data_IF_997852947214
#
_entry.id   IF_997852947214
#
_cell.length_a   1.000
_cell.length_b   1.000
_cell.length_c   1.000
_cell.angle_alpha   90.00
_cell.angle_beta   90.00
_cell.angle_gamma   90.00
#
_symmetry.space_group_name_H-M   'P 1'
#
loop_
_entity.id
_entity.type
_entity.pdbx_description
1 polymer ?
#
# COMPACT_ATOMS: atom_id res chain seq x y z
N UNK A 1 -40.83 -19.09 -71.86
CA UNK A 1 -41.70 -19.44 -71.03
C UNK A 1 -40.80 -21.29 -70.64
N UNK A 2 -40.47 -21.42 -69.22
CA UNK A 2 -40.59 -20.52 -68.06
C UNK A 2 -39.31 -20.79 -67.28
N UNK A 3 -39.22 -19.87 -66.29
CA UNK A 3 -38.64 -19.69 -65.08
C UNK A 3 -38.44 -20.95 -64.45
N UNK A 4 -36.88 -21.64 -63.88
CA UNK A 4 -36.82 -22.57 -62.91
C UNK A 4 -35.60 -21.99 -62.20
N UNK A 5 -36.27 -20.84 -60.88
CA UNK A 5 -35.34 -20.46 -60.09
C UNK A 5 -35.01 -21.60 -59.11
N UNK A 6 -33.92 -21.87 -58.89
CA UNK A 6 -33.67 -22.78 -57.58
C UNK A 6 -32.39 -22.73 -57.11
N UNK A 7 -32.91 -21.56 -55.48
CA UNK A 7 -32.32 -20.91 -54.31
C UNK A 7 -30.80 -21.54 -54.42
N UNK A 8 -29.81 -21.12 -54.10
CA UNK A 8 -28.63 -21.79 -53.38
C UNK A 8 -29.16 -21.14 -51.77
N UNK A 9 -28.70 -21.68 -50.67
CA UNK A 9 -29.37 -21.72 -49.43
C UNK A 9 -27.85 -21.00 -48.81
N UNK A 10 -27.65 -19.81 -48.99
CA UNK A 10 -25.95 -19.39 -48.20
C UNK A 10 -26.26 -19.44 -46.62
N UNK A 11 -25.65 -20.62 -46.16
CA UNK A 11 -25.35 -20.80 -44.31
C UNK A 11 -25.00 -19.59 -44.17
N UNK A 12 -25.72 -18.59 -43.46
CA UNK A 12 -24.83 -17.05 -42.90
C UNK A 12 -24.81 -18.48 -41.42
N UNK A 13 -23.45 -18.60 -41.42
CA UNK A 13 -23.33 -18.77 -40.12
C UNK A 13 -22.93 -17.65 -39.28
N UNK A 14 -23.92 -17.36 -38.52
CA UNK A 14 -23.93 -15.86 -37.58
C UNK A 14 -22.49 -16.07 -36.58
N UNK A 15 -21.25 -15.24 -37.06
CA UNK A 15 -19.93 -15.08 -36.09
C UNK A 15 -21.20 -14.05 -34.77
N UNK A 16 -21.50 -14.74 -33.86
CA UNK A 16 -21.21 -14.37 -32.47
C UNK A 16 -20.49 -13.67 -32.01
N UNK A 17 -20.11 -12.73 -32.70
CA UNK A 17 -18.95 -11.97 -32.00
C UNK A 17 -19.70 -11.18 -30.89
N UNK A 18 -19.02 -12.03 -29.84
CA UNK A 18 -19.14 -12.24 -28.68
C UNK A 18 -18.60 -10.91 -28.26
N UNK A 19 -18.67 -9.97 -28.03
CA UNK A 19 -18.28 -8.63 -27.19
C UNK A 19 -17.71 -9.80 -25.92
N UNK A 20 -16.46 -9.89 -25.11
CA UNK A 20 -16.49 -9.77 -24.23
C UNK A 20 -15.87 -8.78 -23.82
N UNK A 21 -16.86 -8.26 -23.03
CA UNK A 21 -16.75 -7.17 -21.57
C UNK A 21 -15.41 -7.51 -21.82
N UNK A 22 -14.39 -6.49 -21.49
CA UNK A 22 -13.11 -7.09 -20.93
C UNK A 22 -13.45 -6.37 -19.82
N UNK A 23 -13.25 -7.23 -18.74
CA UNK A 23 -13.48 -7.03 -17.06
C UNK A 23 -12.78 -5.61 -17.00
N UNK A 24 -13.53 -4.42 -16.32
CA UNK A 24 -13.13 -3.04 -16.22
C UNK A 24 -11.62 -2.71 -14.95
N UNK A 25 -10.90 -3.47 -15.56
CA UNK A 25 -9.38 -3.66 -14.65
C UNK A 25 -8.76 -2.31 -14.18
N UNK A 26 -9.54 -1.30 -14.53
CA UNK A 26 -9.13 0.09 -14.47
C UNK A 26 -9.32 0.56 -12.11
N UNK A 27 -9.30 -0.76 -12.04
CA UNK A 27 -8.73 -0.84 -10.37
C UNK A 27 -7.66 -0.18 -10.38
N UNK A 28 -7.65 0.90 -9.78
CA UNK A 28 -6.65 1.70 -9.10
C UNK A 28 -6.33 0.94 -7.77
N UNK A 29 -5.33 0.21 -7.80
CA UNK A 29 -4.91 -0.29 -6.01
C UNK A 29 -4.41 0.82 -5.55
N UNK A 30 -3.88 1.74 -4.60
CA UNK A 30 -2.93 2.38 -3.49
C UNK A 30 -1.97 2.02 -2.20
N UNK A 31 -0.81 2.22 -2.68
CA UNK A 31 0.15 1.54 -1.63
C UNK A 31 0.65 2.90 -0.79
N UNK A 32 0.69 3.26 0.75
CA UNK A 32 1.23 3.86 1.24
C UNK A 32 1.84 3.55 2.39
N UNK A 33 2.90 4.40 2.75
CA UNK A 33 3.37 4.21 4.00
C UNK A 33 3.08 4.86 5.39
N UNK A 34 2.99 4.13 6.08
CA UNK A 34 2.59 5.22 7.75
C UNK A 34 3.17 4.80 8.27
N UNK A 35 2.92 5.56 9.49
CA UNK A 35 4.07 5.24 11.12
C UNK A 35 3.14 5.48 11.93
N UNK A 36 3.70 5.38 13.67
CA UNK A 36 2.76 5.60 14.51
C UNK A 36 2.91 6.78 14.84
N UNK A 37 1.82 7.66 15.80
CA UNK A 37 1.67 8.15 15.97
C UNK A 37 2.92 8.96 17.13
N UNK A 38 3.40 9.98 16.95
CA UNK A 38 4.79 9.99 18.01
C UNK A 38 6.12 9.53 17.30
N UNK A 39 6.12 8.98 16.15
CA UNK A 39 6.91 7.84 15.64
C UNK A 39 7.27 8.50 14.52
N UNK A 40 7.42 9.51 14.42
CA UNK A 40 7.67 10.40 12.56
C UNK A 40 9.10 9.34 12.10
N UNK A 41 9.19 9.31 10.99
CA UNK A 41 10.23 8.92 10.28
C UNK A 41 10.22 9.82 8.70
N UNK A 42 11.33 9.81 8.15
CA UNK A 42 11.89 10.27 6.95
C UNK A 42 12.00 8.95 6.42
N UNK A 43 11.08 8.75 4.98
CA UNK A 43 11.51 7.38 4.01
C UNK A 43 12.32 8.37 2.89
N UNK A 44 13.28 8.07 2.71
CA UNK A 44 14.64 8.32 1.90
C UNK A 44 14.19 7.57 0.46
N UNK A 45 13.94 6.27 0.57
CA UNK A 45 13.53 5.20 -0.68
C UNK A 45 12.56 4.69 -0.33
N UNK A 46 11.69 4.56 -1.19
CA UNK A 46 10.62 3.84 -1.16
C UNK A 46 10.14 3.17 -3.26
N UNK A 47 10.14 1.99 -3.38
CA UNK A 47 10.72 1.84 -4.44
C UNK A 47 9.71 0.83 -4.75
N UNK A 48 9.08 0.69 -5.93
CA UNK A 48 7.89 -0.83 -6.08
C UNK A 48 8.83 -1.52 -7.27
N UNK A 49 8.73 -2.84 -7.51
CA UNK A 49 9.34 -3.48 -8.24
C UNK A 49 8.46 -4.39 -9.19
N UNK A 50 7.51 -4.21 -10.28
CA UNK A 50 6.35 -5.86 -10.46
C UNK A 50 8.41 -6.31 -11.69
N UNK A 51 8.16 -7.45 -11.38
CA UNK A 51 9.10 -8.16 -11.62
C UNK A 51 9.41 -8.21 -13.66
N UNK A 52 10.40 -7.72 -14.20
CA UNK A 52 10.50 -8.15 -15.68
C UNK A 52 9.59 -6.59 -16.43
N UNK A 53 8.58 -5.88 -15.66
CA UNK A 53 7.52 -5.07 -16.38
C UNK A 53 8.18 -3.40 -15.75
N UNK A 54 7.92 -3.29 -14.56
CA UNK A 54 7.97 -1.86 -14.18
C UNK A 54 8.95 -1.67 -12.80
N UNK A 55 10.04 -1.26 -12.64
CA UNK A 55 10.45 -0.41 -11.46
C UNK A 55 9.77 0.84 -11.48
N UNK A 56 9.28 1.78 -9.65
CA UNK A 56 9.14 3.15 -9.72
C UNK A 56 9.49 3.48 -8.36
N UNK A 57 10.10 4.49 -7.78
CA UNK A 57 9.99 5.22 -7.54
C UNK A 57 9.25 6.15 -6.79
N UNK A 58 9.10 6.01 -5.29
CA UNK A 58 7.96 7.24 -4.70
C UNK A 58 8.51 8.10 -3.79
N UNK A 59 8.81 9.36 -3.96
CA UNK A 59 9.17 10.73 -3.43
C UNK A 59 8.25 10.55 -2.10
N UNK A 60 8.83 9.94 -0.50
CA UNK A 60 8.00 9.65 0.41
C UNK A 60 8.05 10.66 1.79
N UNK A 61 8.72 11.20 1.92
CA UNK A 61 9.90 12.02 3.08
C UNK A 61 9.32 11.86 3.78
N UNK A 62 9.00 13.14 4.79
CA UNK A 62 8.26 12.79 6.14
C UNK A 62 6.88 12.10 6.18
N UNK A 63 7.08 11.63 6.87
CA UNK A 63 5.85 10.57 7.62
C UNK A 63 5.30 10.38 8.89
N UNK A 64 4.75 10.75 9.03
CA UNK A 64 3.60 10.46 10.61
C UNK A 64 2.58 9.52 10.48
N UNK A 65 1.89 9.69 11.36
CA UNK A 65 0.49 9.08 11.72
C UNK A 65 -0.32 9.07 10.38
N UNK A 66 -1.02 7.59 10.13
CA UNK A 66 -1.72 6.31 11.49
C UNK A 66 -0.99 5.41 11.35
N UNK A 67 -0.63 4.30 12.19
CA UNK A 67 -0.28 2.85 12.10
C UNK A 67 -1.71 2.34 12.53
N UNK A 68 -2.62 3.07 13.47
CA UNK A 68 -3.30 2.69 14.26
C UNK A 68 -4.47 3.52 14.97
N UNK A 69 -5.75 3.57 14.69
CA UNK A 69 -6.37 4.48 15.43
C UNK A 69 -7.60 4.60 14.73
N UNK A 70 -8.68 5.55 14.60
CA UNK A 70 -9.79 6.28 13.69
C UNK A 70 -9.53 5.93 12.49
N UNK A 71 -7.90 7.09 12.49
CA UNK A 71 -7.89 7.43 11.07
C UNK A 71 -6.48 6.47 9.97
N UNK A 72 -6.25 5.28 10.86
CA UNK A 72 -5.16 4.43 10.36
C UNK A 72 -5.72 2.48 10.56
N UNK A 73 -4.87 2.09 9.93
CA UNK A 73 -3.97 2.46 9.52
C UNK A 73 -3.79 3.24 8.07
N UNK A 74 -3.06 3.85 7.48
CA UNK A 74 -3.06 4.84 6.45
C UNK A 74 -2.06 5.68 6.63
N UNK A 75 -1.49 5.89 5.23
CA UNK A 75 -0.24 6.67 5.19
C UNK A 75 -0.54 7.49 3.55
N UNK A 76 0.70 8.43 3.69
CA UNK A 76 1.25 9.23 2.34
C UNK A 76 1.36 7.80 1.38
N UNK A 77 1.25 8.32 -0.08
CA UNK A 77 1.57 7.07 -1.32
C UNK A 77 0.46 7.53 -2.64
N UNK A 78 0.52 6.61 -3.53
CA UNK A 78 -0.45 6.95 -4.59
C UNK A 78 -0.52 6.02 -5.13
N UNK A 79 -1.59 6.00 -6.26
CA UNK A 79 -2.27 5.22 -7.08
C UNK A 79 -0.60 3.77 -7.86
N UNK A 80 -1.24 2.74 -8.10
CA UNK A 80 -0.35 2.10 -8.33
C UNK A 80 -0.61 1.01 -9.59
N UNK A 81 -0.53 0.74 -10.61
CA UNK A 81 -0.75 -0.42 -12.13
C UNK A 81 0.59 -0.39 -13.04
N UNK A 82 0.87 -1.45 -12.74
CA UNK A 82 0.83 -2.76 -12.32
C UNK A 82 1.05 -2.68 -10.57
N UNK A 83 0.17 -3.85 -9.71
CA UNK A 83 0.81 -3.99 -8.49
C UNK A 83 2.17 -4.68 -8.54
N UNK A 84 2.76 -4.10 -7.58
CA UNK A 84 4.26 -4.67 -7.52
C UNK A 84 4.45 -5.60 -6.82
N UNK A 85 5.16 -6.72 -7.68
CA UNK A 85 5.98 -8.15 -6.07
C UNK A 85 6.94 -7.44 -5.18
N UNK A 86 7.69 -6.73 -5.45
CA UNK A 86 8.54 -6.31 -4.58
C UNK A 86 8.28 -4.88 -4.00
N UNK A 87 8.71 -4.56 -2.69
CA UNK A 87 9.32 -3.39 -2.00
C UNK A 87 10.29 -3.18 -1.20
N UNK A 88 10.96 -1.96 -1.90
CA UNK A 88 12.10 -1.87 -1.28
C UNK A 88 11.84 -0.27 -0.07
N UNK A 89 12.25 -0.13 0.82
CA UNK A 89 12.01 0.64 1.93
C UNK A 89 12.76 1.27 2.59
N UNK A 90 13.39 2.39 2.50
CA UNK A 90 14.60 2.80 3.41
C UNK A 90 14.30 4.19 4.20
N UNK A 91 14.34 3.84 5.47
CA UNK A 91 13.97 5.03 6.36
C UNK A 91 14.83 5.83 7.54
N UNK A 92 14.85 6.82 8.10
CA UNK A 92 15.37 7.15 8.81
C UNK A 92 14.24 7.47 10.31
N UNK A 93 14.68 6.85 11.44
CA UNK A 93 14.19 6.91 12.40
C UNK A 93 14.17 8.29 13.20
N UNK A 94 13.32 9.56 13.59
CA UNK A 94 13.38 10.75 14.32
C UNK A 94 13.35 10.24 15.86
N UNK A 95 12.96 9.35 16.36
CA UNK A 95 13.18 9.05 17.80
C UNK A 95 14.05 8.39 17.99
N UNK A 96 14.94 7.47 17.46
CA UNK A 96 15.86 6.85 17.31
C UNK A 96 17.04 7.24 16.83
N UNK A 97 17.16 8.06 15.76
CA UNK A 97 18.32 8.34 15.28
C UNK A 97 19.29 7.31 14.34
N UNK A 98 18.26 6.35 14.10
CA UNK A 98 18.87 5.85 13.35
C UNK A 98 17.97 5.53 11.80
N UNK A 99 19.10 4.76 10.77
CA UNK A 99 18.61 4.18 9.69
C UNK A 99 17.88 2.84 9.65
N UNK A 100 16.78 2.62 8.99
CA UNK A 100 16.35 1.27 8.84
C UNK A 100 16.07 0.82 7.33
N UNK A 101 16.81 -0.30 6.49
CA UNK A 101 16.07 -1.05 5.39
C UNK A 101 14.99 -2.04 5.34
N UNK A 102 14.48 -2.63 4.30
CA UNK A 102 14.35 -3.78 3.83
C UNK A 102 13.47 -3.70 2.25
N UNK A 103 13.73 -4.68 1.80
CA UNK A 103 13.58 -5.74 0.53
C UNK A 103 12.65 -6.66 0.89
N UNK A 104 11.53 -6.80 0.49
CA UNK A 104 10.94 -7.99 0.55
C UNK A 104 9.39 -7.84 -0.57
N UNK A 105 9.48 -9.84 -0.67
CA UNK A 105 8.24 -9.68 -1.90
C UNK A 105 6.90 -9.58 -0.99
N UNK A 106 6.20 -8.89 -1.68
CA UNK A 106 4.65 -8.93 -1.33
C UNK A 106 3.80 -10.66 -0.77
N UNK A 107 3.54 -11.01 0.16
CA UNK A 107 2.77 -11.76 0.39
C UNK A 107 2.01 -12.87 -1.07
N UNK A 108 2.27 -14.02 -0.67
CA UNK A 108 1.61 -14.59 -2.13
C UNK A 108 -0.29 -14.67 -2.55
N UNK A 109 -0.71 -14.30 -1.39
CA UNK A 109 -1.85 -14.68 -1.39
C UNK A 109 -2.61 -12.90 -1.36
N UNK A 110 -1.89 -11.78 -1.52
CA UNK A 110 -2.38 -10.48 -1.29
C UNK A 110 -3.31 -10.03 -2.26
N UNK A 111 -2.51 -10.17 -3.35
CA UNK A 111 -3.73 -9.61 -4.44
C UNK A 111 -5.54 -10.37 -4.47
N UNK A 112 -5.38 -11.65 -4.11
CA UNK A 112 -6.48 -12.55 -3.69
C UNK A 112 -7.45 -11.77 -2.73
N UNK A 113 -6.64 -11.76 -1.11
CA UNK A 113 -7.25 -10.95 -0.56
C UNK A 113 -7.76 -9.42 -0.47
N UNK A 114 -7.07 -8.74 -1.33
CA UNK A 114 -7.18 -7.66 -2.02
C UNK A 114 -8.73 -7.48 -2.80
N UNK A 115 -8.40 -8.26 -2.97
CA UNK A 115 -9.79 -8.72 -4.31
C UNK A 115 -11.33 -9.55 -3.38
N UNK A 116 -11.16 -9.29 -2.31
CA UNK A 116 -12.22 -9.88 -1.44
C UNK A 116 -12.91 -9.03 -1.22
N UNK A 117 -14.29 -8.58 -1.56
CA UNK A 117 -15.40 -7.89 -0.77
C UNK A 117 -15.25 -8.27 0.61
N UNK A 118 -15.28 -6.72 1.34
CA UNK A 118 -15.96 -6.52 2.58
C UNK A 118 -17.60 -5.69 3.07
N UNK A 119 -18.36 -5.88 3.82
CA UNK A 119 -19.09 -5.13 3.79
C UNK A 119 -18.89 -4.16 5.08
N UNK A 120 -19.50 -3.11 4.79
CA UNK A 120 -19.57 -1.96 5.75
C UNK A 120 -20.59 -0.83 5.91
N UNK A 121 -20.81 -0.49 6.84
CA UNK A 121 -22.18 0.66 7.14
C UNK A 121 -21.85 2.05 7.16
N UNK A 122 -22.40 3.00 6.73
CA UNK A 122 -22.49 4.27 6.34
C UNK A 122 -23.37 4.80 7.14
N UNK A 123 -23.66 6.09 7.09
CA UNK A 123 -24.81 7.19 7.35
C UNK A 123 -25.54 6.91 5.71
N UNK A 124 -24.90 6.56 4.67
CA UNK A 124 -25.81 6.18 3.31
C UNK A 124 -26.53 4.81 3.00
N UNK A 125 -26.01 3.94 4.15
CA UNK A 125 -26.37 2.59 4.08
C UNK A 125 -24.87 1.95 3.68
N UNK A 126 -25.55 0.60 3.72
CA UNK A 126 -24.37 -0.50 3.43
C UNK A 126 -23.81 -0.84 1.88
N UNK A 127 -22.78 -1.04 2.10
CA UNK A 127 -21.74 -0.96 0.72
C UNK A 127 -20.77 -2.42 0.92
N UNK A 128 -20.56 -2.99 -0.05
CA UNK A 128 -19.77 -3.71 -0.37
C UNK A 128 -18.72 -3.55 -1.24
N UNK A 129 -17.38 -3.45 -1.19
CA UNK A 129 -16.36 -2.82 -1.27
C UNK A 129 -14.49 -4.10 -1.38
N UNK A 130 -13.94 -4.02 -2.68
CA UNK A 130 -12.60 -4.70 -1.85
C UNK A 130 -11.33 -4.02 -1.34
N UNK A 131 -10.81 -5.00 -0.70
CA UNK A 131 -9.64 -4.19 0.00
C UNK A 131 -8.22 -2.97 -0.65
N UNK A 132 -8.88 -2.47 -1.47
CA UNK A 132 -7.90 -2.02 -2.46
C UNK A 132 -6.60 -0.99 -2.39
N UNK A 133 -6.48 -0.61 -0.76
CA UNK A 133 -5.29 -0.01 -0.03
C UNK A 133 -4.26 -1.09 0.32
N UNK A 134 -3.58 -0.78 0.02
CA UNK A 134 -1.77 -1.80 0.90
C UNK A 134 -1.17 -0.30 1.71
N UNK A 135 -1.42 -0.51 3.02
CA UNK A 135 -0.32 0.18 4.31
C UNK A 135 0.60 -0.89 4.67
N UNK A 136 1.98 0.08 4.15
CA UNK A 136 3.30 -0.30 4.43
C UNK A 136 3.24 0.47 5.75
N UNK A 137 2.91 -0.04 7.31
CA UNK A 137 3.47 0.39 8.28
C UNK A 137 5.23 0.32 8.65
N UNK A 138 5.74 1.30 8.96
CA UNK A 138 7.25 1.45 9.53
C UNK A 138 6.92 2.37 10.90
N UNK A 139 7.64 1.20 11.68
CA UNK A 139 8.25 1.84 13.24
C UNK A 139 9.41 1.51 14.07
N UNK A 140 9.92 1.98 15.18
CA UNK A 140 10.45 1.75 15.71
C UNK A 140 10.97 0.43 16.14
N UNK A 141 12.83 0.16 16.53
CA UNK A 141 13.03 -1.07 15.95
C UNK A 141 13.18 -1.78 14.67
N UNK A 142 12.44 -0.99 13.34
CA UNK A 142 12.52 -1.31 12.60
C UNK A 142 11.31 -2.12 11.62
N UNK A 143 10.22 -2.12 12.65
CA UNK A 143 9.03 -2.93 12.06
C UNK A 143 8.31 -2.49 11.24
N UNK A 144 8.23 -3.39 10.47
CA UNK A 144 7.23 -3.27 9.02
C UNK A 144 6.17 -3.78 9.15
N UNK A 145 5.07 -3.73 9.08
CA UNK A 145 3.61 -4.39 9.28
C UNK A 145 3.39 -3.66 8.29
N UNK A 146 2.41 -4.64 7.10
CA UNK A 146 1.22 -4.67 6.17
C UNK A 146 -0.17 -4.55 6.36
N UNK A 147 -0.45 -3.61 6.31
CA UNK A 147 -2.46 -4.05 6.30
C UNK A 147 -2.91 -3.84 5.11
N UNK A 148 -3.70 -4.01 4.19
CA UNK A 148 -5.35 -4.25 3.39
C UNK A 148 -6.21 -3.69 4.00
N UNK A 149 -6.91 -2.84 3.61
CA UNK A 149 -7.74 -1.99 3.63
C UNK A 149 -8.93 -1.56 2.62
N UNK A 150 -9.86 -1.27 3.18
CA UNK A 150 -10.86 0.03 2.03
C UNK A 150 -11.18 1.13 3.01
N UNK A 151 -11.12 0.73 3.63
CA UNK A 151 -11.90 1.79 5.52
C UNK A 151 -10.47 1.57 6.68
N UNK A 152 -9.85 2.28 7.21
CA UNK A 152 -9.43 2.13 8.98
C UNK A 152 -10.09 0.79 9.18
N UNK A 153 -11.49 1.00 9.66
CA UNK A 153 -11.70 0.19 10.53
C UNK A 153 -12.06 -1.73 10.11
N UNK A 154 -11.76 -1.84 8.98
CA UNK A 154 -11.72 -3.04 8.48
C UNK A 154 -9.97 -3.27 7.83
N UNK A 155 -9.28 -2.87 8.41
CA UNK A 155 -7.98 -3.14 7.68
C UNK A 155 -7.55 -4.61 9.07
N UNK A 156 -6.99 -5.57 7.49
CA UNK A 156 -6.82 -6.44 8.26
C UNK A 156 -4.52 -6.85 7.71
N UNK A 157 -3.84 -7.42 8.87
CA UNK A 157 -2.59 -7.49 8.60
C UNK A 157 -2.29 -8.85 7.94
N UNK A 158 -1.72 -8.15 6.56
CA UNK A 158 -1.14 -9.35 5.92
C UNK A 158 0.58 -10.35 5.83
N UNK A 159 1.15 -9.54 6.36
CA UNK A 159 2.78 -9.52 6.76
C UNK A 159 3.08 -8.55 7.62
N UNK A 160 4.31 -9.13 8.49
CA UNK A 160 4.95 -8.62 8.78
C UNK A 160 6.48 -8.76 8.78
N UNK A 161 7.69 -8.15 8.82
CA UNK A 161 9.37 -8.06 8.89
C UNK A 161 9.93 -7.14 9.35
N UNK A 162 11.16 -7.80 9.74
CA UNK A 162 12.36 -6.83 10.69
C UNK A 162 13.18 -6.18 9.49
N UNK A 163 13.01 -5.21 9.95
CA UNK A 163 13.83 -4.34 9.21
C UNK A 163 15.71 -4.27 9.59
N UNK A 164 16.34 -4.01 8.98
CA UNK A 164 18.04 -4.18 9.20
C UNK A 164 18.27 -2.55 9.38
N UNK A 165 18.81 -2.56 10.76
CA UNK A 165 19.33 -1.21 11.25
C UNK A 165 20.51 -0.94 10.07
N UNK A 166 21.14 0.28 9.80
CA UNK A 166 21.74 0.79 8.80
C UNK A 166 22.64 1.96 8.88
N UNK A 167 24.20 1.76 8.79
CA UNK A 167 24.79 3.19 9.49
C UNK A 167 24.38 4.54 8.21
N UNK A 168 24.48 5.55 8.64
CA UNK A 168 23.94 6.67 8.00
C UNK A 168 24.42 8.14 8.64
N UNK A 169 24.44 8.89 8.11
CA UNK A 169 24.65 10.81 8.55
C UNK A 169 23.65 11.12 9.14
N UNK A 170 23.27 11.39 10.41
CA UNK A 170 22.31 11.91 10.85
C UNK A 170 22.45 13.34 11.16
N UNK A 171 23.64 14.08 10.26
CA UNK A 171 23.43 15.03 10.26
C UNK A 171 22.40 15.84 9.61
N UNK A 172 22.11 15.45 8.38
CA UNK A 172 21.32 15.52 7.63
C UNK A 172 19.82 15.56 8.23
N UNK A 173 19.71 15.10 9.03
CA UNK A 173 18.46 15.43 9.53
C UNK A 173 18.06 15.96 10.97
N UNK A 174 19.41 16.99 11.69
CA UNK A 174 19.35 17.54 12.59
C UNK A 174 18.43 18.33 12.68
N UNK A 175 18.14 19.28 11.80
CA UNK A 175 16.70 21.04 11.97
C UNK A 175 15.22 20.01 12.20
N UNK A 176 15.18 18.63 11.53
CA UNK A 176 14.03 18.14 11.40
C UNK A 176 13.90 17.37 12.64
N UNK A 177 15.14 16.76 13.01
CA UNK A 177 14.79 16.04 14.33
C UNK A 177 14.40 17.42 15.42
N UNK A 178 15.03 18.35 15.61
CA UNK A 178 14.82 19.54 16.51
C UNK A 178 13.14 19.97 16.78
N UNK A 179 12.52 19.89 15.09
CA UNK A 179 11.31 20.35 14.76
C UNK A 179 10.12 19.32 15.33
N UNK A 180 10.74 17.68 15.15
CA UNK A 180 9.83 16.90 15.99
C UNK A 180 10.22 16.71 17.02
N UNK A 181 11.55 17.26 17.81
CA UNK A 181 11.53 17.05 19.44
C UNK A 181 10.58 17.76 19.99
N UNK A 182 10.40 19.17 19.28
CA UNK A 182 9.29 20.14 19.74
C UNK A 182 7.81 19.93 20.12
N UNK A 183 7.28 18.68 18.90
CA UNK A 183 6.09 17.91 18.90
C UNK A 183 6.06 17.33 19.93
N UNK A 184 6.89 16.42 20.12
CA UNK A 184 6.74 14.35 20.31
C UNK A 184 8.08 14.44 21.53
N UNK A 185 8.58 15.20 22.06
CA UNK A 185 9.93 14.68 22.66
C UNK A 185 9.49 14.98 24.24
N UNK A 186 8.22 15.72 24.67
CA UNK A 186 7.75 15.19 26.04
C UNK A 186 7.14 13.98 26.16
N UNK A 187 6.03 13.39 25.21
CA UNK A 187 6.07 11.99 25.10
C UNK A 187 6.50 10.81 24.96
N UNK A 188 7.91 11.38 23.87
CA UNK A 188 9.18 10.09 24.32
C UNK A 188 9.58 10.45 25.70
N UNK A 189 10.06 11.44 26.22
CA UNK A 189 10.75 11.10 27.45
C UNK A 189 9.46 10.11 28.78
N UNK A 190 8.11 10.42 28.38
CA UNK A 190 7.37 9.95 29.26
C UNK A 190 7.25 8.41 28.95
N UNK A 191 7.05 8.09 28.08
CA UNK A 191 6.44 6.60 27.65
C UNK A 191 7.60 6.13 26.86
N UNK A 192 9.06 6.35 26.51
CA UNK A 192 10.15 6.05 25.94
C UNK A 192 9.76 5.18 24.53
N UNK A 193 10.43 5.23 23.94
CA UNK A 193 10.57 4.20 21.97
C UNK A 193 10.11 2.40 22.41
N UNK A 194 9.07 1.97 22.03
CA UNK A 194 8.87 0.60 21.51
C UNK A 194 9.68 0.18 20.50
N UNK A 195 10.61 -0.89 20.77
CA UNK A 195 10.90 -1.35 19.70
C UNK A 195 10.34 -2.94 19.42
N UNK A 196 9.29 -3.16 19.87
CA UNK A 196 8.12 -4.67 19.65
C UNK A 196 6.97 -4.16 20.31
N UNK A 197 5.93 -4.85 20.05
CA UNK A 197 4.74 -4.86 20.34
C UNK A 197 3.42 -4.02 19.29
N UNK A 198 4.48 -3.49 18.44
CA UNK A 198 3.66 -2.98 17.55
C UNK A 198 2.56 -3.65 16.23
#
# INVERSE_FOLDING_TARGET
MTVKTTTIATLMVLFLSGCASQPNNNIKEYIGVGAPQHYDVWVERFELETSSIRHSRMPMGSISCCWMGPNGPSGKGASTAPFPNYIAIQWFSFAEQKFYQKIFSLPKELERKMSEHVTYTTVMGAFSQPRKILTVGVAPGGQVVLWISNRPDNAIEVGRFQANEIEGDTSTYQVRTEEYLERSGDYIRQHGIPTDGW
#
